data_IF_608400226935
#
_entry.id   IF_608400226935
#
_cell.length_a   1.000
_cell.length_b   1.000
_cell.length_c   1.000
_cell.angle_alpha   90.00
_cell.angle_beta   90.00
_cell.angle_gamma   90.00
#
_symmetry.space_group_name_H-M   'P 1'
#
loop_
_entity.id
_entity.type
_entity.pdbx_description
1 polymer ?
#
# COMPACT_ATOMS: atom_id res chain seq x y z
N UNK A 1 17.31 13.50 59.04
CA UNK A 1 15.96 13.65 58.62
C UNK A 1 16.22 14.30 56.85
N UNK A 2 17.43 15.36 56.38
CA UNK A 2 17.07 15.25 55.30
C UNK A 2 18.40 14.21 54.33
N UNK A 3 19.03 13.27 55.17
CA UNK A 3 19.87 12.10 54.78
C UNK A 3 18.67 11.11 53.53
N UNK A 4 18.12 10.92 54.74
CA UNK A 4 16.46 9.74 54.47
C UNK A 4 15.69 10.20 52.95
N UNK A 5 15.92 11.78 53.14
CA UNK A 5 15.31 12.66 51.90
C UNK A 5 16.06 12.02 50.72
N UNK A 6 17.39 12.80 50.77
CA UNK A 6 18.23 12.65 49.61
C UNK A 6 18.62 11.21 49.15
N UNK A 7 18.33 10.30 49.82
CA UNK A 7 18.48 8.71 49.21
C UNK A 7 17.06 8.62 48.83
N UNK A 8 16.01 8.71 48.87
CA UNK A 8 14.61 8.58 48.45
C UNK A 8 14.87 9.25 46.90
N UNK A 9 15.63 10.41 47.22
CA UNK A 9 15.32 11.29 45.63
C UNK A 9 16.77 10.32 44.80
N UNK A 10 17.72 10.20 45.40
CA UNK A 10 18.69 9.32 44.56
C UNK A 10 17.66 8.29 43.95
N UNK A 11 17.01 7.33 44.67
CA UNK A 11 16.54 6.33 44.33
C UNK A 11 14.92 6.24 43.03
N UNK A 12 14.56 7.56 42.99
CA UNK A 12 13.70 8.19 42.65
C UNK A 12 14.14 8.46 40.97
N UNK A 13 15.40 9.27 41.20
CA UNK A 13 16.18 9.64 39.54
C UNK A 13 16.87 8.45 39.07
N UNK A 14 17.40 7.27 39.95
CA UNK A 14 17.76 5.76 39.42
C UNK A 14 16.72 5.19 38.54
N UNK A 15 15.17 4.90 39.59
CA UNK A 15 14.07 4.51 38.80
C UNK A 15 13.79 5.20 37.69
N UNK A 16 13.59 6.78 37.77
CA UNK A 16 13.45 7.53 36.34
C UNK A 16 14.55 7.17 34.93
N UNK A 17 15.78 7.22 35.68
CA UNK A 17 16.86 7.19 34.57
C UNK A 17 16.09 5.54 33.73
N UNK A 18 16.49 4.78 34.77
CA UNK A 18 16.03 3.11 34.51
C UNK A 18 14.86 3.09 33.49
N UNK A 19 13.49 3.56 33.71
CA UNK A 19 12.83 3.61 32.89
C UNK A 19 12.63 4.42 31.63
N UNK A 20 13.56 5.57 31.27
CA UNK A 20 13.89 6.12 30.41
C UNK A 20 14.45 5.40 29.36
N UNK A 21 15.45 4.56 29.75
CA UNK A 21 16.66 3.88 29.33
C UNK A 21 15.73 2.57 28.49
N UNK A 22 14.47 2.07 29.33
CA UNK A 22 13.79 1.38 29.06
C UNK A 22 12.72 1.56 27.67
N UNK A 23 12.37 2.62 28.35
CA UNK A 23 11.39 3.15 26.88
C UNK A 23 12.21 3.49 25.25
N UNK A 24 13.18 4.14 25.84
CA UNK A 24 14.34 4.50 24.43
C UNK A 24 14.74 3.44 23.80
N UNK A 25 14.77 1.95 24.34
CA UNK A 25 15.12 1.17 23.98
C UNK A 25 14.01 0.13 23.56
N UNK A 26 12.61 0.30 24.45
CA UNK A 26 11.70 -0.08 23.27
C UNK A 26 11.24 1.08 21.69
N UNK A 27 11.36 2.22 22.33
CA UNK A 27 11.27 2.90 20.66
C UNK A 27 11.71 2.55 19.95
N UNK A 28 13.27 2.05 20.21
CA UNK A 28 14.33 1.41 19.05
C UNK A 28 14.36 0.58 18.47
N UNK A 29 13.82 -0.84 19.70
CA UNK A 29 12.93 -1.57 18.88
C UNK A 29 12.14 -1.66 17.89
N UNK A 30 10.97 -1.01 18.00
CA UNK A 30 9.68 -0.88 17.51
C UNK A 30 10.11 0.20 15.86
N UNK A 31 10.78 1.06 15.89
CA UNK A 31 11.43 1.45 14.93
C UNK A 31 12.07 0.26 13.91
N UNK A 32 13.12 -0.02 14.66
CA UNK A 32 13.91 -1.50 13.90
C UNK A 32 12.54 -2.24 13.13
N UNK A 33 11.93 -2.57 14.13
CA UNK A 33 10.85 -3.70 13.53
C UNK A 33 10.49 -2.90 11.84
N UNK A 34 9.97 -2.10 12.39
CA UNK A 34 9.22 -1.25 11.52
C UNK A 34 9.65 -1.05 10.46
N UNK A 35 11.40 -0.37 10.27
CA UNK A 35 12.23 -0.26 9.76
C UNK A 35 12.14 -1.41 8.68
N UNK A 36 12.17 -2.93 8.91
CA UNK A 36 12.18 -4.11 7.66
C UNK A 36 10.70 -4.47 7.62
N UNK A 37 9.53 -3.60 7.88
CA UNK A 37 8.46 -4.31 6.92
C UNK A 37 8.54 -3.74 5.78
N UNK A 38 7.79 -4.33 4.98
CA UNK A 38 7.64 -4.19 3.71
C UNK A 38 5.84 -3.99 2.82
N UNK A 39 5.62 -3.40 2.92
CA UNK A 39 3.88 -3.17 2.26
C UNK A 39 3.55 -2.16 1.39
N UNK A 40 2.63 -2.39 0.57
CA UNK A 40 2.31 -1.58 -0.27
C UNK A 40 0.98 -1.28 -0.45
N UNK A 41 0.40 0.20 -0.62
CA UNK A 41 -1.25 0.08 -0.93
C UNK A 41 -0.99 0.88 -2.10
N UNK A 42 -2.61 0.35 -2.88
CA UNK A 42 -2.45 0.93 -4.47
C UNK A 42 -4.06 0.84 -4.61
N UNK A 43 -4.36 1.78 -5.40
CA UNK A 43 -5.73 1.97 -5.76
C UNK A 43 -6.00 2.77 -7.40
N UNK A 44 -6.90 2.57 -7.98
CA UNK A 44 -7.18 3.47 -9.43
C UNK A 44 -7.99 4.44 -8.75
N UNK A 45 -7.34 5.93 -9.36
CA UNK A 45 -7.61 7.04 -9.25
C UNK A 45 -9.01 7.62 -10.55
N UNK A 46 -8.21 6.93 -11.90
CA UNK A 46 -8.73 6.92 -13.25
C UNK A 46 -8.65 6.21 -14.13
N UNK A 47 -9.52 5.48 -14.48
CA UNK A 47 -9.79 4.30 -15.48
C UNK A 47 -10.86 4.73 -16.60
N UNK A 48 -9.75 4.81 -17.90
CA UNK A 48 -10.99 4.97 -19.20
C UNK A 48 -9.97 3.97 -20.05
N UNK A 49 -11.07 3.93 -21.41
CA UNK A 49 -10.58 2.62 -22.38
C UNK A 49 -9.13 2.76 -22.48
N UNK A 50 -8.37 3.88 -22.58
CA UNK A 50 -6.92 4.30 -23.13
C UNK A 50 -5.88 3.97 -22.29
N UNK A 51 -6.62 4.28 -21.35
CA UNK A 51 -5.35 4.57 -19.96
C UNK A 51 -6.15 4.42 -18.87
N UNK A 52 -5.18 4.03 -17.71
CA UNK A 52 -5.05 4.15 -16.48
C UNK A 52 -4.24 4.52 -15.52
N UNK A 53 -4.82 5.56 -14.39
CA UNK A 53 -4.02 5.98 -13.45
C UNK A 53 -4.26 5.76 -12.26
N UNK A 54 -3.06 4.94 -12.28
CA UNK A 54 -2.82 4.31 -10.55
C UNK A 54 -2.48 4.88 -9.58
N UNK A 55 -2.85 5.28 -8.11
CA UNK A 55 -2.06 5.44 -6.85
C UNK A 55 -1.42 4.07 -6.46
N UNK A 56 -0.24 4.50 -6.18
CA UNK A 56 0.89 3.68 -5.01
C UNK A 56 1.12 4.49 -3.82
N UNK A 57 0.89 3.72 -2.72
CA UNK A 57 1.58 4.09 -1.39
C UNK A 57 2.52 3.09 -0.95
N UNK A 58 3.76 3.36 -0.35
CA UNK A 58 4.69 2.58 0.55
C UNK A 58 4.38 3.48 1.91
N UNK A 59 3.61 1.89 2.34
CA UNK A 59 3.11 2.49 3.94
C UNK A 59 4.22 1.68 5.07
N UNK A 60 4.93 1.34 4.84
CA UNK A 60 5.94 0.26 5.46
C UNK A 60 7.66 1.27 5.17
N UNK A 61 8.91 0.53 6.36
CA UNK A 61 9.52 0.77 6.47
C UNK A 61 10.93 0.67 5.58
N UNK A 62 10.56 0.01 4.39
CA UNK A 62 11.74 -0.20 3.37
C UNK A 62 10.95 0.11 1.85
N UNK A 63 12.29 0.93 1.15
CA UNK A 63 12.27 0.91 -0.25
C UNK A 63 11.69 -0.11 -1.26
N UNK A 64 10.62 0.40 -1.94
CA UNK A 64 10.40 -0.43 -2.86
C UNK A 64 10.45 0.17 -4.21
N UNK A 65 10.75 -1.08 -5.42
CA UNK A 65 10.70 -1.10 -6.72
C UNK A 65 9.55 -1.81 -7.59
N UNK A 66 8.92 -1.30 -7.90
CA UNK A 66 7.47 -1.43 -8.97
C UNK A 66 7.98 -2.39 -10.04
N UNK A 67 7.52 -3.83 -10.16
CA UNK A 67 8.01 -4.13 -11.74
C UNK A 67 6.95 -4.70 -12.09
N UNK A 68 5.50 -4.99 -12.22
CA UNK A 68 4.57 -4.85 -12.62
C UNK A 68 2.75 -4.52 -11.70
N UNK A 69 1.60 -4.11 -12.86
CA UNK A 69 0.90 -3.76 -12.31
C UNK A 69 -0.40 -4.66 -13.16
N UNK A 70 -1.21 -5.36 -12.93
CA UNK A 70 -2.53 -6.25 -13.69
C UNK A 70 -3.69 -5.87 -13.19
N UNK A 71 -4.80 -5.96 -13.81
CA UNK A 71 -5.82 -6.01 -13.71
C UNK A 71 -6.70 -7.22 -14.12
N UNK A 72 -7.12 -7.74 -13.54
CA UNK A 72 -7.63 -9.23 -13.34
C UNK A 72 -9.16 -9.02 -13.11
N UNK A 73 -9.92 -9.63 -13.82
CA UNK A 73 -11.58 -9.93 -13.56
C UNK A 73 -11.91 -11.53 -14.13
N UNK A 74 -12.09 -12.52 -12.43
CA UNK A 74 -11.97 -13.53 -12.74
C UNK A 74 -13.24 -13.75 -13.52
N UNK A 75 -14.23 -13.67 -13.37
CA UNK A 75 -15.69 -13.64 -14.09
C UNK A 75 -15.73 -14.18 -15.56
N UNK A 76 -14.93 -13.08 -15.90
CA UNK A 76 -14.37 -13.09 -17.47
C UNK A 76 -13.60 -13.58 -18.26
N UNK A 77 -12.72 -13.93 -16.94
CA UNK A 77 -11.29 -14.07 -17.53
C UNK A 77 -10.03 -13.38 -18.34
N UNK A 78 -10.43 -11.91 -18.27
CA UNK A 78 -9.67 -11.22 -18.58
C UNK A 78 -9.31 -10.47 -17.70
N UNK A 79 -8.30 -10.31 -18.48
CA UNK A 79 -6.90 -9.84 -17.71
C UNK A 79 -6.48 -8.85 -18.53
N UNK A 80 -6.22 -7.39 -17.73
CA UNK A 80 -5.75 -6.15 -18.54
C UNK A 80 -4.17 -5.87 -17.97
N UNK A 81 -3.13 -6.25 -18.77
CA UNK A 81 -1.81 -5.99 -18.72
C UNK A 81 -1.83 -4.08 -18.25
N UNK A 82 -1.26 -3.67 -17.47
CA UNK A 82 -1.40 -2.25 -17.26
C UNK A 82 -0.13 -2.39 -17.68
N UNK A 83 0.44 -1.79 -18.79
CA UNK A 83 1.96 -1.31 -19.36
C UNK A 83 2.44 0.23 -18.39
N UNK A 84 2.94 0.04 -17.39
CA UNK A 84 3.27 0.90 -16.19
C UNK A 84 5.09 1.88 -17.49
N UNK A 85 4.80 1.30 -18.37
CA UNK A 85 6.60 1.53 -19.57
C UNK A 85 7.73 0.75 -18.64
N UNK A 86 8.70 0.82 -18.69
CA UNK A 86 10.04 0.02 -18.47
C UNK A 86 10.91 0.66 -16.92
N UNK A 87 9.63 1.14 -16.16
CA UNK A 87 9.88 1.84 -15.07
C UNK A 87 9.41 1.20 -13.56
N UNK A 88 10.80 0.66 -13.64
CA UNK A 88 11.75 0.28 -12.27
C UNK A 88 11.36 1.41 -11.23
N UNK A 89 10.23 2.08 -10.56
CA UNK A 89 9.38 2.79 -10.23
C UNK A 89 10.17 2.55 -8.54
N UNK A 90 11.25 3.45 -8.27
CA UNK A 90 11.20 3.21 -6.65
C UNK A 90 10.46 4.10 -6.05
N UNK A 91 9.49 3.73 -5.43
CA UNK A 91 8.97 4.00 -3.93
C UNK A 91 9.71 4.19 -2.84
N UNK A 92 10.19 5.91 -2.15
CA UNK A 92 10.79 5.50 -0.86
C UNK A 92 9.66 4.84 0.30
N UNK A 93 10.14 4.61 1.08
CA UNK A 93 9.47 4.89 2.54
C UNK A 93 8.59 5.81 2.72
N UNK A 94 7.60 5.67 3.32
CA UNK A 94 6.36 6.59 3.36
C UNK A 94 6.09 7.63 1.63
N UNK A 95 6.68 7.38 0.88
CA UNK A 95 6.13 7.83 -0.28
C UNK A 95 5.11 7.39 -1.18
N UNK A 96 4.46 8.57 -1.73
CA UNK A 96 3.51 8.20 -2.59
C UNK A 96 3.85 8.39 -4.15
N UNK A 97 2.90 7.52 -5.43
CA UNK A 97 3.79 7.63 -6.56
C UNK A 97 2.11 7.52 -7.72
N UNK A 98 1.70 8.19 -7.99
CA UNK A 98 1.20 7.94 -9.19
C UNK A 98 1.52 7.84 -10.34
N UNK A 99 1.27 6.81 -10.94
CA UNK A 99 1.16 6.16 -12.41
C UNK A 99 0.42 6.35 -13.33
N UNK A 100 0.28 6.96 -14.65
CA UNK A 100 -0.45 6.66 -15.83
C UNK A 100 0.03 5.53 -16.67
N UNK A 101 -0.61 5.00 -17.06
CA UNK A 101 -0.34 3.65 -17.80
C UNK A 101 -0.02 3.87 -19.52
N UNK A 102 0.70 3.53 -19.70
CA UNK A 102 1.04 3.87 -21.55
C UNK A 102 -0.14 3.19 -22.43
N UNK A 103 -0.90 2.43 -22.31
CA UNK A 103 -1.97 1.97 -22.70
C UNK A 103 -2.72 0.65 -21.82
N UNK A 104 -4.02 1.24 -21.69
CA UNK A 104 -4.96 -0.10 -21.12
C UNK A 104 -5.79 -0.63 -22.32
N UNK A 105 -5.98 -1.86 -22.09
CA UNK A 105 -7.26 -2.74 -22.60
C UNK A 105 -8.72 -2.81 -21.54
N UNK A 106 -8.26 -2.33 -20.70
CA UNK A 106 -9.60 -1.98 -19.70
C UNK A 106 -10.59 -0.09 -20.19
N UNK A 107 -11.83 -1.47 -21.15
CA UNK A 107 -12.93 -0.72 -21.47
C UNK A 107 -13.91 -0.44 -20.32
N UNK A 108 -13.18 -0.56 -19.06
CA UNK A 108 -13.94 0.02 -17.95
C UNK A 108 -13.86 1.07 -17.20
N UNK A 109 -14.57 1.25 -16.39
CA UNK A 109 -14.70 2.51 -15.58
C UNK A 109 -14.86 1.40 -13.90
N UNK A 110 -13.92 2.10 -13.20
CA UNK A 110 -12.93 1.34 -11.96
C UNK A 110 -13.86 2.33 -10.58
N UNK A 111 -14.54 1.83 -9.84
CA UNK A 111 -14.64 2.81 -8.41
C UNK A 111 -14.13 1.85 -7.22
N UNK A 112 -13.86 2.46 -6.30
CA UNK A 112 -13.48 2.39 -5.23
C UNK A 112 -14.47 1.87 -4.34
N UNK A 113 -13.83 1.11 -3.72
CA UNK A 113 -14.68 -0.56 -3.12
C UNK A 113 -15.31 0.46 -2.12
N UNK A 114 -15.19 1.25 -1.43
CA UNK A 114 -16.25 1.83 -0.46
C UNK A 114 -17.42 2.31 -1.01
N UNK A 115 -17.15 2.80 -1.84
CA UNK A 115 -18.64 3.62 -2.97
C UNK A 115 -19.35 2.14 -3.40
N UNK A 116 -18.87 0.97 -3.39
CA UNK A 116 -19.65 0.31 -4.48
C UNK A 116 -19.53 -0.90 -3.58
N UNK A 117 -20.18 -0.76 -2.23
CA UNK A 117 -20.90 -1.94 -1.57
C UNK A 117 -21.90 -2.39 -3.17
N UNK A 118 -21.37 -3.77 -3.31
CA UNK A 118 -22.66 -4.44 -4.51
C UNK A 118 -24.15 -4.62 -4.33
N UNK A 119 -24.23 -3.32 -4.42
CA UNK A 119 -25.83 -3.16 -4.78
C UNK A 119 -26.57 -3.53 -6.05
N UNK A 120 -26.76 -5.03 -6.20
CA UNK A 120 -26.58 -5.54 -7.63
C UNK A 120 -27.81 -4.94 -8.29
N UNK A 121 -28.89 -3.79 -7.47
CA UNK A 121 -29.92 -3.00 -7.97
C UNK A 121 -29.38 -1.61 -8.80
N UNK A 122 -28.61 -1.59 -8.48
CA UNK A 122 -27.84 0.24 -9.11
C UNK A 122 -27.19 0.23 -10.41
N UNK A 123 -25.81 -0.23 -10.30
CA UNK A 123 -25.06 -0.22 -10.70
C UNK A 123 -24.51 -2.18 -11.33
N UNK A 124 -24.37 -2.68 -11.95
CA UNK A 124 -24.12 -3.79 -12.25
C UNK A 124 -22.98 -3.75 -12.46
N UNK A 125 -21.72 -4.21 -11.57
CA UNK A 125 -20.46 -4.35 -11.51
C UNK A 125 -20.13 -5.66 -10.79
N UNK A 126 -18.67 -5.76 -11.25
CA UNK A 126 -18.25 -7.12 -11.32
C UNK A 126 -17.16 -6.94 -10.40
N UNK A 127 -16.38 -8.18 -9.57
CA UNK A 127 -15.13 -7.91 -8.55
C UNK A 127 -13.94 -7.99 -9.96
N UNK A 128 -12.86 -6.82 -9.54
CA UNK A 128 -11.76 -7.00 -10.29
C UNK A 128 -10.75 -6.51 -9.42
N UNK A 129 -9.64 -7.19 -9.60
CA UNK A 129 -8.36 -7.12 -8.60
C UNK A 129 -7.18 -6.47 -9.22
N UNK A 130 -6.56 -6.01 -8.47
CA UNK A 130 -5.21 -4.97 -9.05
C UNK A 130 -4.45 -5.76 -8.98
N UNK A 131 -3.59 -6.86 -9.37
CA UNK A 131 -2.47 -7.28 -8.45
C UNK A 131 -0.91 -6.88 -8.92
N UNK A 132 -0.47 -6.15 -7.97
CA UNK A 132 0.83 -5.65 -8.44
C UNK A 132 2.09 -6.26 -7.48
N UNK A 133 2.81 -6.90 -8.55
CA UNK A 133 4.28 -6.91 -8.26
C UNK A 133 5.33 -5.98 -7.93
N UNK A 134 6.47 -6.14 -6.74
CA UNK A 134 7.00 -5.27 -6.53
C UNK A 134 8.53 -6.22 -5.68
N UNK A 135 9.67 -5.42 -5.55
CA UNK A 135 10.28 -5.54 -5.21
C UNK A 135 11.56 -5.17 -3.97
N UNK A 136 11.47 -5.42 -2.44
CA UNK A 136 12.13 -4.33 -1.55
C UNK A 136 13.55 -4.46 -2.09
N UNK A 137 14.71 -3.80 -1.04
CA UNK A 137 15.72 -3.31 -1.09
C UNK A 137 16.59 -4.54 -0.84
N UNK A 138 16.17 -6.05 -0.33
CA UNK A 138 17.00 -7.05 -0.11
C UNK A 138 16.49 -7.78 -1.50
N UNK A 139 15.65 -7.75 -2.14
CA UNK A 139 15.53 -8.53 -3.79
C UNK A 139 14.67 -9.55 -3.29
N UNK A 140 13.81 -9.43 -2.21
CA UNK A 140 12.33 -10.03 -2.09
C UNK A 140 11.28 -9.42 -3.10
N UNK A 141 10.78 -10.75 -4.16
CA UNK A 141 9.76 -9.95 -4.81
C UNK A 141 8.45 -10.56 -3.31
N UNK A 142 7.46 -9.44 -3.57
CA UNK A 142 6.28 -9.86 -3.57
C UNK A 142 5.29 -9.41 -4.24
N UNK A 143 4.12 -10.32 -4.05
CA UNK A 143 2.73 -9.83 -5.25
C UNK A 143 1.72 -10.06 -4.18
N UNK A 144 0.84 -8.99 -4.73
CA UNK A 144 -0.35 -8.33 -3.70
C UNK A 144 -1.33 -7.89 -4.42
N UNK A 145 -2.38 -8.01 -4.35
CA UNK A 145 -3.61 -7.53 -4.91
C UNK A 145 -4.83 -7.01 -3.92
N UNK A 146 -5.20 -6.11 -4.92
CA UNK A 146 -6.02 -5.21 -4.42
C UNK A 146 -7.75 -5.03 -4.74
N UNK A 147 -8.45 -5.62 -4.20
CA UNK A 147 -10.22 -5.63 -4.62
C UNK A 147 -10.85 -4.01 -4.87
N UNK A 148 -11.54 -3.97 -6.40
CA UNK A 148 -11.68 -3.06 -6.85
C UNK A 148 -13.38 -3.83 -7.55
N UNK A 149 -14.20 -2.85 -7.44
CA UNK A 149 -15.27 -3.09 -8.69
C UNK A 149 -15.29 -2.59 -9.59
N UNK A 150 -15.40 -3.35 -11.16
CA UNK A 150 -15.22 -3.49 -12.07
C UNK A 150 -16.73 -2.76 -12.61
N UNK A 151 -16.79 -1.88 -13.97
CA UNK A 151 -18.09 -1.41 -14.70
C UNK A 151 -17.72 -1.45 -15.83
N UNK A 152 -18.09 -2.48 -17.05
CA UNK A 152 -18.03 -2.54 -18.07
C UNK A 152 -18.85 -1.19 -18.80
N UNK A 153 -18.17 -0.46 -19.14
CA UNK A 153 -18.53 0.83 -20.27
C UNK A 153 -19.47 0.03 -21.14
N UNK A 154 -20.78 1.01 -21.56
CA UNK A 154 -21.73 -0.73 -22.08
C UNK A 154 -20.90 -0.63 -23.85
N UNK A 155 -20.94 -2.43 -23.90
CA UNK A 155 -20.33 -2.77 -25.10
C UNK A 155 -21.70 -2.09 -25.90
N UNK A 156 -21.65 -1.15 -26.79
CA UNK A 156 -22.18 -0.55 -27.94
C UNK A 156 -22.55 -1.84 -29.02
N UNK A 157 -23.70 -2.08 -28.76
CA UNK A 157 -23.84 -3.53 -29.84
C UNK A 157 -23.88 -2.79 -30.90
#
# INVERSE_FOLDING_TARGET
>A
MLMKIIEKIGSMSEVLASLSIIAAATLFISEYVESKKTDLQATIVNSSSEKVTIFFSNVAGQDIVLKKAVMHVPEFNIKNIINLDDSKRLIKTKETLVVESLGSLLNTSVLIEEVAKYDNWILPGVPCFLEVTFVNVHGEQFDKAFEHACFADSFES
#
